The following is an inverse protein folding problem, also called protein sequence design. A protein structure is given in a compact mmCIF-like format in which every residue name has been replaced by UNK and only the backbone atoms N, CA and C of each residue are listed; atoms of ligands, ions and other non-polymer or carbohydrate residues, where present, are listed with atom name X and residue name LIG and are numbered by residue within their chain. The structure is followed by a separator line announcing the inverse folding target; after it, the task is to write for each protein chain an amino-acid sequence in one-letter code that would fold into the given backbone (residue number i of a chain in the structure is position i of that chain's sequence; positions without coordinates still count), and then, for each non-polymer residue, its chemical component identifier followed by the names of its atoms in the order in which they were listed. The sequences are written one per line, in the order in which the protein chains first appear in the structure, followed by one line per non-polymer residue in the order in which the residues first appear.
data_IF_595051513796
#
_entry.id   IF_595051513796
#
_cell.length_a   1.000
_cell.length_b   1.000
_cell.length_c   1.000
_cell.angle_alpha   90.00
_cell.angle_beta   90.00
_cell.angle_gamma   90.00
#
_symmetry.space_group_name_H-M   'P 1'
#
loop_
_entity.id
_entity.type
_entity.pdbx_description
1 polymer ?
#
# COMPACT_ATOMS: atom_id res chain seq x y z
N UNK A 1 -16.76 -9.97 21.31
CA UNK A 1 -16.67 -8.44 20.86
C UNK A 1 -15.81 -8.50 19.02
N UNK A 2 -17.22 -7.78 18.21
CA UNK A 2 -16.75 -7.18 17.19
C UNK A 2 -15.83 -5.93 17.05
N UNK A 3 -14.81 -6.13 15.45
CA UNK A 3 -13.36 -5.36 15.29
C UNK A 3 -13.91 -4.83 14.46
N UNK A 4 -13.76 -3.45 14.02
CA UNK A 4 -13.55 -2.40 12.65
C UNK A 4 -11.97 -2.88 13.01
N UNK A 5 -11.34 -3.36 11.79
CA UNK A 5 -9.95 -3.56 11.66
C UNK A 5 -9.53 -2.05 10.32
N UNK A 6 -8.88 -1.33 10.60
CA UNK A 6 -8.02 -0.40 10.12
C UNK A 6 -6.89 -0.26 9.55
N UNK A 7 -7.28 -0.39 8.28
CA UNK A 7 -5.63 -0.53 7.68
C UNK A 7 -5.14 1.19 6.68
N UNK A 8 -3.90 1.21 6.64
CA UNK A 8 -3.08 2.26 6.17
C UNK A 8 -2.19 1.63 4.63
N UNK A 9 -2.60 2.14 3.70
CA UNK A 9 -1.66 1.73 2.20
C UNK A 9 -0.90 3.01 2.02
N UNK A 10 0.32 2.72 1.39
CA UNK A 10 0.77 3.94 0.53
C UNK A 10 1.19 3.55 -0.79
N UNK A 11 0.55 4.73 -1.62
CA UNK A 11 1.33 4.31 -3.49
C UNK A 11 1.92 5.57 -3.45
N UNK A 12 3.47 4.27 -3.75
CA UNK A 12 4.60 5.24 -3.93
C UNK A 12 5.33 4.63 -5.65
N UNK A 13 5.04 6.05 -6.23
CA UNK A 13 5.10 5.92 -7.79
C UNK A 13 6.58 6.81 -8.20
N UNK A 14 7.28 5.99 -9.39
CA UNK A 14 8.50 6.77 -9.82
C UNK A 14 8.60 6.25 -11.47
N UNK A 15 8.59 7.23 -11.98
CA UNK A 15 8.85 7.19 -13.46
C UNK A 15 7.91 6.28 -14.04
N UNK A 16 6.66 6.75 -13.96
CA UNK A 16 5.26 5.44 -14.15
C UNK A 16 5.37 4.27 -13.77
N UNK A 17 5.99 3.53 -12.83
CA UNK A 17 6.08 2.49 -12.05
C UNK A 17 5.14 2.67 -10.59
N UNK A 18 4.54 1.57 -9.82
CA UNK A 18 4.31 1.78 -8.69
C UNK A 18 4.92 0.25 -7.61
N UNK A 19 5.39 0.86 -6.60
CA UNK A 19 6.16 -0.38 -5.88
C UNK A 19 4.88 -0.96 -5.18
N UNK A 20 5.47 -2.59 -5.14
CA UNK A 20 4.51 -3.17 -4.92
C UNK A 20 5.41 -4.03 -3.86
N UNK A 21 5.21 -5.17 -2.61
CA UNK A 21 5.70 -5.53 -1.83
C UNK A 21 5.43 -7.27 -1.74
N UNK A 22 5.69 -8.47 -1.91
CA UNK A 22 5.55 -9.85 -1.57
C UNK A 22 6.39 -10.27 -0.47
N UNK A 23 5.45 -10.24 0.32
CA UNK A 23 5.30 -11.06 2.17
C UNK A 23 5.99 -12.32 2.12
N UNK A 24 6.47 -12.68 2.96
CA UNK A 24 7.38 -14.23 2.74
C UNK A 24 5.69 -15.02 3.14
N UNK A 25 5.73 -16.49 2.61
CA UNK A 25 4.55 -17.38 2.57
C UNK A 25 3.73 -17.00 1.57
N UNK A 26 3.83 -15.15 0.76
CA UNK A 26 2.58 -14.77 0.28
C UNK A 26 2.85 -15.23 -1.35
N UNK A 27 1.92 -15.24 -2.49
CA UNK A 27 2.21 -15.36 -3.74
C UNK A 27 1.33 -14.33 -4.85
N UNK A 28 1.54 -13.48 -4.13
CA UNK A 28 0.89 -11.93 -4.85
C UNK A 28 1.63 -10.89 -3.92
N UNK A 29 1.25 -9.51 -4.66
CA UNK A 29 1.97 -8.64 -4.45
C UNK A 29 0.83 -7.67 -3.83
N UNK A 30 1.43 -6.57 -2.93
CA UNK A 30 0.93 -6.43 -2.12
C UNK A 30 0.87 -4.67 -1.99
N UNK A 31 0.28 -3.49 -2.35
CA UNK A 31 0.80 -1.97 -1.51
C UNK A 31 1.04 -2.30 -0.51
N UNK A 32 2.36 -1.10 0.33
CA UNK A 32 2.89 -1.33 1.13
C UNK A 32 2.30 -0.70 2.15
N UNK A 33 2.27 -1.08 3.46
CA UNK A 33 1.59 -0.68 4.60
C UNK A 33 0.84 -1.12 5.64
N UNK A 34 0.03 -1.45 6.46
CA UNK A 34 -0.54 -2.60 7.44
C UNK A 34 -1.82 -1.88 8.90
N UNK A 35 -1.41 -2.53 9.56
CA UNK A 35 -2.59 -2.31 10.41
C UNK A 35 -2.31 -0.96 11.34
N UNK A 36 -3.17 0.13 11.73
CA UNK A 36 -3.21 0.95 12.62
C UNK A 36 -3.14 0.81 14.03
N UNK A 37 -2.12 1.16 14.65
CA UNK A 37 -2.04 1.04 16.57
C UNK A 37 -2.70 1.68 16.89
N UNK A 38 -3.09 1.43 18.02
CA UNK A 38 -3.88 2.72 19.08
C UNK A 38 -3.09 3.58 19.16
N UNK A 39 -4.33 5.10 19.23
CA UNK A 39 -3.24 6.22 19.24
C UNK A 39 -2.53 7.29 17.89
N UNK A 40 -2.32 5.97 16.99
CA UNK A 40 -2.04 7.01 15.80
C UNK A 40 -3.44 7.09 14.51
N UNK A 41 -3.32 8.26 13.75
CA UNK A 41 -3.92 8.74 12.57
C UNK A 41 -3.38 7.79 11.48
N UNK A 42 -4.15 7.74 10.50
CA UNK A 42 -4.37 7.22 9.53
C UNK A 42 -2.64 7.27 8.84
N UNK A 43 -2.75 9.22 8.97
CA UNK A 43 -1.05 9.67 8.31
C UNK A 43 0.29 8.92 8.85
N UNK A 44 -0.09 9.23 10.61
CA UNK A 44 1.12 8.24 11.10
C UNK A 44 1.04 7.04 10.95
N UNK A 45 0.08 5.75 10.75
CA UNK A 45 0.08 4.85 10.27
C UNK A 45 0.86 4.57 9.22
N UNK A 46 0.58 5.23 8.59
CA UNK A 46 1.43 4.58 6.61
C UNK A 46 3.11 5.30 7.27
N UNK A 47 3.24 6.23 7.54
CA UNK A 47 4.80 6.72 7.55
C UNK A 47 5.25 5.84 8.56
N UNK A 48 4.71 4.99 9.40
CA UNK A 48 5.54 3.87 10.74
C UNK A 48 5.73 2.68 9.45
N UNK A 49 4.53 2.27 9.32
CA UNK A 49 4.67 1.21 8.42
C UNK A 49 5.59 1.23 7.15
N UNK A 50 5.83 2.07 6.74
CA UNK A 50 6.70 2.84 5.40
C UNK A 50 8.26 1.94 5.85
N UNK A 51 8.60 2.76 6.75
CA UNK A 51 9.66 2.71 7.88
C UNK A 51 10.03 1.51 8.25
N UNK A 52 9.19 0.53 8.43
CA UNK A 52 9.21 -0.18 9.10
C UNK A 52 9.23 -1.84 7.90
N UNK A 53 8.68 -1.32 7.38
CA UNK A 53 8.93 -2.47 6.34
C UNK A 53 10.20 -1.80 5.16
N UNK A 54 10.05 -0.86 4.73
CA UNK A 54 11.04 -0.34 3.86
C UNK A 54 11.83 0.31 4.41
N UNK A 55 12.29 0.73 5.06
CA UNK A 55 13.41 1.23 5.70
C UNK A 55 12.99 2.78 5.45
N UNK A 56 12.75 3.38 5.02
CA UNK A 56 12.76 4.78 3.96
C UNK A 56 11.46 5.78 5.05
N UNK A 57 11.57 6.92 5.32
CA UNK A 57 10.79 8.07 5.71
C UNK A 57 9.85 8.08 4.39
N UNK A 58 8.28 7.88 4.46
CA UNK A 58 7.02 8.52 3.51
C UNK A 58 6.96 9.68 3.52
N UNK A 59 7.03 10.45 2.66
CA UNK A 59 6.61 11.54 2.69
C UNK A 59 5.15 11.62 2.17
N UNK A 60 4.11 11.55 3.26
CA UNK A 60 2.66 11.22 2.98
C UNK A 60 1.73 12.08 2.86
N UNK A 61 1.40 12.23 1.23
CA UNK A 61 0.79 13.28 0.80
C UNK A 61 -0.55 13.09 0.46
N UNK A 62 -1.68 12.78 0.06
CA UNK A 62 -2.94 13.24 -0.17
C UNK A 62 -3.66 12.02 -0.20
N UNK A 63 -4.59 11.99 0.45
CA UNK A 63 -5.56 10.75 0.82
C UNK A 63 -6.47 10.49 -0.94
N UNK A 64 -5.87 9.08 -1.42
CA UNK A 64 -6.64 8.86 -2.79
C UNK A 64 -7.39 8.10 -2.90
N UNK A 65 -7.97 7.10 -2.09
CA UNK A 65 -9.18 6.25 -1.89
C UNK A 65 -9.07 5.98 -0.65
N UNK A 66 -10.54 5.51 -0.33
CA UNK A 66 -11.11 4.90 1.18
C UNK A 66 -12.10 3.66 0.49
N UNK A 67 -11.43 2.34 1.03
CA UNK A 67 -12.15 1.30 0.84
C UNK A 67 -12.45 0.47 2.37
N UNK A 68 -13.78 -0.03 1.56
CA UNK A 68 -14.18 -0.64 2.99
C UNK A 68 -14.88 -2.10 2.44
N UNK A 69 -14.54 -2.83 3.05
CA UNK A 69 -15.33 -4.61 2.59
C UNK A 69 -15.08 -5.46 3.84
N UNK A 70 -15.52 -6.65 3.77
CA UNK A 70 -15.89 -7.67 4.63
C UNK A 70 -15.31 -9.18 4.29
N UNK A 71 -14.45 -9.54 4.93
CA UNK A 71 -13.79 -10.86 4.57
C UNK A 71 -14.68 -11.93 5.23
N UNK A 72 -14.83 -13.11 4.38
CA UNK A 72 -15.09 -14.08 4.75
C UNK A 72 -15.73 -14.50 6.26
N UNK A 73 -14.77 -14.39 6.92
CA UNK A 73 -15.39 -14.00 8.46
C UNK A 73 -16.27 -13.47 8.73
N UNK A 74 -16.54 -12.13 8.01
CA UNK A 74 -17.82 -11.15 8.27
C UNK A 74 -16.58 -10.10 9.50
N UNK A 75 -15.34 -10.46 9.01
CA UNK A 75 -14.66 -9.28 9.53
C UNK A 75 -14.36 -8.05 8.81
N UNK A 76 -15.11 -6.54 9.49
CA UNK A 76 -15.38 -5.37 8.83
C UNK A 76 -13.64 -4.96 8.83
N UNK A 77 -13.21 -4.33 7.04
CA UNK A 77 -11.98 -3.93 7.23
C UNK A 77 -12.10 -2.35 6.42
N UNK A 78 -11.63 -0.91 7.09
CA UNK A 78 -11.73 0.03 6.28
C UNK A 78 -10.32 0.36 5.97
N UNK A 79 -9.81 0.61 4.25
CA UNK A 79 -8.41 1.03 4.16
C UNK A 79 -8.47 2.31 3.94
N UNK A 80 -7.06 3.10 4.09
CA UNK A 80 -6.99 4.21 3.72
C UNK A 80 -5.45 4.44 2.56
N UNK A 81 -5.60 4.84 1.60
CA UNK A 81 -5.06 4.88 0.51
C UNK A 81 -3.98 6.29 0.37
N UNK A 82 -3.07 6.66 0.51
CA UNK A 82 -1.98 7.76 0.90
C UNK A 82 -1.39 7.96 -0.58
N UNK A 83 -1.18 8.73 -1.38
CA UNK A 83 -0.17 9.50 -2.38
C UNK A 83 1.35 9.35 -1.62
N UNK A 84 2.21 8.85 -2.22
CA UNK A 84 3.69 9.03 -0.98
C UNK A 84 4.38 10.08 -2.33
N UNK A 85 4.89 10.94 -1.51
CA UNK A 85 5.59 12.19 -2.25
C UNK A 85 6.92 11.97 -2.72
N UNK A 86 7.59 11.15 -1.89
CA UNK A 86 9.38 10.95 -2.60
C UNK A 86 9.65 9.63 -2.61
N UNK A 87 8.54 9.29 -3.83
CA UNK A 87 9.14 8.08 -4.72
C UNK A 87 10.36 7.86 -5.09
N UNK A 88 10.97 8.83 -5.37
CA UNK A 88 12.49 8.48 -5.80
C UNK A 88 13.44 7.77 -4.14
N UNK A 89 13.00 8.25 -3.21
CA UNK A 89 13.60 7.43 -1.96
C UNK A 89 13.57 6.54 -1.35
N UNK A 90 12.86 5.33 -2.38
CA UNK A 90 12.67 4.20 -2.32
C UNK A 90 13.08 3.38 -3.34
N UNK A 91 14.03 3.78 -4.07
CA UNK A 91 14.91 3.08 -5.35
C UNK A 91 15.86 2.93 -4.42
N UNK A 92 16.61 2.91 -3.22
CA UNK A 92 17.75 2.95 -2.76
C UNK A 92 17.55 1.11 -2.14
N UNK A 93 18.39 -0.16 -2.94
CA UNK A 93 18.21 -1.37 -2.09
C UNK A 93 18.84 -1.64 -0.60
N UNK A 94 19.81 -0.76 -0.21
CA UNK A 94 20.12 -0.86 0.58
C UNK A 94 19.46 -0.84 1.87
N UNK A 95 18.44 0.63 2.00
CA UNK A 95 17.60 1.06 3.10
C UNK A 95 16.24 -0.03 3.09
N UNK A 96 15.92 -0.45 2.02
CA UNK A 96 14.82 -2.01 2.09
C UNK A 96 15.34 -3.26 2.50
N UNK A 97 17.05 -3.39 2.41
CA UNK A 97 17.45 -4.58 2.61
C UNK A 97 17.88 -5.26 4.63
N UNK A 98 17.56 -3.73 4.76
CA UNK A 98 17.65 -4.02 6.45
C UNK A 98 16.49 -4.07 7.19
N UNK A 99 15.05 -3.94 6.92
CA UNK A 99 14.25 -3.89 7.80
C UNK A 99 13.76 -5.03 7.37
N UNK A 100 12.91 -5.42 8.62
CA UNK A 100 11.88 -6.81 8.25
C UNK A 100 12.22 -7.75 7.32
N UNK A 101 13.33 -7.84 6.74
CA UNK A 101 13.61 -9.23 5.47
C UNK A 101 13.18 -10.49 5.97
N UNK A 102 13.04 -10.93 7.15
CA UNK A 102 11.97 -11.86 7.11
C UNK A 102 10.62 -12.02 6.81
N UNK A 103 9.89 -10.72 6.81
CA UNK A 103 8.63 -10.27 6.14
C UNK A 103 8.28 -10.04 4.83
N UNK A 104 9.32 -9.51 4.20
CA UNK A 104 8.93 -9.01 2.97
C UNK A 104 9.74 -10.35 1.90
N UNK A 105 9.07 -10.48 1.21
CA UNK A 105 10.67 -11.99 0.08
C UNK A 105 11.14 -10.64 -0.70
N UNK A 106 10.03 -9.66 -1.30
CA UNK A 106 10.53 -9.08 -2.39
C UNK A 106 10.03 -7.92 -2.49
N UNK A 107 10.23 -6.51 -3.11
CA UNK A 107 10.02 -5.55 -3.11
C UNK A 107 10.22 -5.34 -4.85
N UNK A 108 9.13 -4.83 -5.72
CA UNK A 108 9.24 -5.01 -6.48
C UNK A 108 8.53 -3.30 -7.72
N UNK A 109 9.12 -2.85 -8.69
CA UNK A 109 8.37 -2.01 -8.97
C UNK A 109 7.81 -2.21 -10.54
N UNK A 110 6.65 -1.90 -10.49
CA UNK A 110 5.90 -2.36 -11.68
C UNK A 110 5.00 -1.35 -12.09
N UNK A 111 4.95 -1.76 -13.74
CA UNK A 111 4.30 -0.78 -14.27
C UNK A 111 2.94 -1.22 -15.10
N UNK A 112 2.16 -0.28 -15.64
CA UNK A 112 0.97 -1.35 -16.07
C UNK A 112 0.14 -2.67 -16.86
N UNK A 113 1.87 -2.45 -17.47
CA UNK A 113 1.64 -3.52 -18.44
C UNK A 113 2.04 -4.82 -17.65
N UNK A 114 2.29 -5.05 -16.19
CA UNK A 114 2.65 -6.59 -15.45
C UNK A 114 1.29 -6.94 -15.45
N UNK A 115 0.40 -7.32 -15.91
CA UNK A 115 -0.84 -7.52 -16.11
C UNK A 115 -1.17 -9.01 -15.37
N UNK A 116 -0.11 -9.54 -16.14
CA UNK A 116 0.05 -11.22 -15.76
C UNK A 116 0.43 -11.25 -13.99
N UNK A 117 0.32 -10.89 -13.24
CA UNK A 117 0.76 -10.49 -11.94
C UNK A 117 -0.65 -10.56 -10.81
N UNK A 118 -0.20 -11.06 -9.32
CA UNK A 118 -1.42 -11.19 -8.98
C UNK A 118 -1.05 -10.11 -7.59
N UNK A 119 -1.85 -9.02 -7.80
CA UNK A 119 -1.22 -7.64 -7.36
C UNK A 119 -2.69 -7.75 -6.18
N UNK A 120 -2.76 -6.78 -5.34
CA UNK A 120 -3.48 -6.68 -3.91
C UNK A 120 -3.42 -5.35 -3.70
N UNK A 121 -4.14 -4.69 -3.19
CA UNK A 121 -6.24 -4.64 -2.81
C UNK A 121 -6.38 -4.55 -4.16
N UNK A 122 -7.10 -5.81 -3.95
CA UNK A 122 -8.01 -6.34 -5.80
C UNK A 122 -8.61 -4.82 -6.04
N UNK A 123 -9.08 -3.83 -5.47
CA UNK A 123 -10.09 -2.65 -5.30
C UNK A 123 -8.85 -2.09 -6.01
N UNK A 124 -8.17 -1.98 -6.20
CA UNK A 124 -7.24 -0.99 -6.72
C UNK A 124 -6.91 -1.14 -8.57
N UNK A 125 -6.50 -2.08 -8.65
CA UNK A 125 -6.40 -3.06 -9.96
C UNK A 125 -6.79 -2.59 -11.47
N UNK A 126 -8.18 -2.18 -11.33
CA UNK A 126 -8.31 -1.65 -12.08
C UNK A 126 -7.35 0.00 -12.65
N UNK A 127 -7.74 0.73 -11.86
CA UNK A 127 -7.08 2.23 -11.96
C UNK A 127 -5.56 1.93 -12.06
N UNK A 128 -4.87 0.57 -11.59
CA UNK A 128 -3.51 0.57 -11.58
C UNK A 128 -2.76 0.04 -13.26
N UNK A 129 -3.73 -0.70 -13.73
CA UNK A 129 -3.57 -1.27 -15.16
C UNK A 129 -4.17 0.35 -16.15
N UNK A 130 -5.09 0.95 -16.02
CA UNK A 130 -5.44 2.13 -16.43
C UNK A 130 -4.55 3.02 -16.26
N UNK A 131 -3.54 3.15 -15.40
CA UNK A 131 -2.63 4.30 -15.37
C UNK A 131 -3.03 5.86 -14.66
N UNK A 132 -4.21 5.53 -13.87
CA UNK A 132 -4.85 6.32 -13.33
C UNK A 132 -4.82 6.07 -11.72
N UNK A 133 -3.86 5.01 -10.80
CA UNK A 133 -3.88 4.62 -9.63
C UNK A 133 -3.91 6.10 -8.66
N UNK A 134 -2.78 6.95 -9.10
CA UNK A 134 -2.93 8.37 -8.88
C UNK A 134 -3.82 9.09 -9.54
N UNK A 135 -4.97 9.88 -9.08
CA UNK A 135 -5.42 10.60 -9.82
C UNK A 135 -5.59 12.21 -9.09
N UNK A 136 -6.78 12.32 -9.97
CA UNK A 136 -6.97 14.07 -9.04
C UNK A 136 -7.27 14.22 -8.28
N UNK A 137 -7.57 15.09 -7.73
CA UNK A 137 -8.48 16.18 -6.55
C UNK A 137 -9.20 15.15 -5.25
N UNK A 138 -10.25 14.97 -5.96
CA UNK A 138 -11.40 13.75 -5.32
C UNK A 138 -10.78 12.76 -4.54
N UNK A 139 -11.16 12.35 -3.86
CA UNK A 139 -11.11 10.83 -2.73
C UNK A 139 -11.98 9.84 -3.32
N UNK A 140 -11.64 9.33 -3.34
CA UNK A 140 -12.61 7.76 -4.20
C UNK A 140 -12.73 6.98 -3.12
N UNK A 141 -14.44 6.85 -2.91
CA UNK A 141 -14.89 5.77 -2.08
C UNK A 141 -15.16 4.64 -2.38
N UNK A 142 -14.21 3.58 -2.38
CA UNK A 142 -14.54 2.16 -3.07
C UNK A 142 -15.39 0.90 -1.78
N UNK A 143 -16.04 -0.02 -2.59
CA UNK A 143 -16.71 -0.31 -1.74
C UNK A 143 -16.77 -2.07 -2.65
N UNK A 144 -16.30 -3.06 -1.63
CA UNK A 144 -16.46 -4.21 -1.90
C UNK A 144 -17.09 -5.39 -1.03
#
# INVERSE_FOLDING_TARGET
MQEIKIRCRGIITHGGKTLFVQHTERDFYNLPGGHIDYGEDPQECIERELLEELGVRGDVGRLLYVHTFKNSAGEQTVEFFFAIENGADFLSHEALEKTHAHEIAEVVWLTPEDTHLDIRPKCIEEFFQKGTLVHGETVRFLKS
#
